data_IF_571190049797
#
_entry.id   IF_571190049797
#
_cell.length_a   1.000
_cell.length_b   1.000
_cell.length_c   1.000
_cell.angle_alpha   90.00
_cell.angle_beta   90.00
_cell.angle_gamma   90.00
#
_symmetry.space_group_name_H-M   'P 1'
#
loop_
_entity.id
_entity.type
_entity.pdbx_description
1 polymer ?
#
# COMPACT_ATOMS: atom_id res chain seq x y z
N UNK A 1 -28.92 -18.70 -7.03
CA UNK A 1 -28.11 -17.70 -7.09
C UNK A 1 -27.11 -17.84 -6.12
N UNK A 2 -25.71 -18.14 -6.23
CA UNK A 2 -24.86 -18.31 -5.24
C UNK A 2 -23.96 -16.64 -5.34
N UNK A 3 -23.62 -16.06 -4.06
CA UNK A 3 -22.83 -14.98 -4.47
C UNK A 3 -21.39 -14.95 -4.55
N UNK A 4 -21.17 -14.06 -5.70
CA UNK A 4 -20.13 -13.55 -6.28
C UNK A 4 -19.23 -13.28 -4.82
N UNK A 5 -18.19 -13.72 -4.89
CA UNK A 5 -17.04 -13.05 -3.73
C UNK A 5 -16.04 -12.33 -4.70
N UNK A 6 -16.02 -10.77 -4.32
CA UNK A 6 -15.02 -10.36 -5.22
C UNK A 6 -13.36 -10.56 -3.91
N UNK A 7 -12.60 -11.06 -4.68
CA UNK A 7 -11.23 -11.08 -4.29
C UNK A 7 -10.37 -9.81 -4.10
N UNK A 8 -10.37 -9.46 -2.76
CA UNK A 8 -9.46 -7.98 -2.25
C UNK A 8 -8.18 -9.06 -2.44
N UNK A 9 -7.53 -10.08 -2.58
CA UNK A 9 -5.81 -10.07 -3.12
C UNK A 9 -5.55 -10.04 -4.38
N UNK A 10 -6.60 -10.80 -5.43
CA UNK A 10 -6.46 -10.12 -6.62
C UNK A 10 -6.08 -8.65 -7.29
N UNK A 11 -7.45 -7.67 -6.38
CA UNK A 11 -7.36 -6.73 -6.79
C UNK A 11 -6.28 -5.66 -5.52
N UNK A 12 -5.69 -6.29 -4.84
CA UNK A 12 -4.65 -5.49 -4.09
C UNK A 12 -3.61 -5.54 -5.02
N UNK A 13 -3.24 -6.95 -5.39
CA UNK A 13 -2.14 -7.30 -6.49
C UNK A 13 -2.01 -6.30 -7.70
N UNK A 14 -3.04 -6.27 -8.33
CA UNK A 14 -3.12 -5.54 -9.53
C UNK A 14 -2.72 -3.81 -9.05
N UNK A 15 -3.48 -3.34 -7.98
CA UNK A 15 -3.44 -2.01 -7.70
C UNK A 15 -1.91 -1.46 -7.53
N UNK A 16 -1.43 -2.23 -6.38
CA UNK A 16 0.17 -2.06 -6.08
C UNK A 16 1.02 -2.41 -7.61
N UNK A 17 0.94 -3.05 -8.47
CA UNK A 17 1.31 -3.35 -9.53
C UNK A 17 1.66 -2.35 -10.32
N UNK A 18 0.01 -1.32 -10.52
CA UNK A 18 0.12 0.30 -11.45
C UNK A 18 0.25 0.98 -10.40
N UNK A 19 0.54 1.36 -9.29
CA UNK A 19 1.31 2.20 -8.34
C UNK A 19 2.59 1.97 -8.12
N UNK A 20 3.07 1.16 -8.27
CA UNK A 20 4.83 1.14 -8.25
C UNK A 20 4.91 1.63 -9.62
N UNK A 21 4.05 1.63 -10.97
CA UNK A 21 5.08 2.07 -12.43
C UNK A 21 4.35 3.81 -12.07
N UNK A 22 3.76 3.82 -11.49
CA UNK A 22 3.13 5.50 -11.25
C UNK A 22 4.12 5.94 -10.60
N UNK A 23 5.10 5.19 -9.52
CA UNK A 23 5.73 5.97 -8.44
C UNK A 23 7.13 6.41 -8.98
N UNK A 24 7.32 5.27 -9.69
CA UNK A 24 8.55 5.16 -10.92
C UNK A 24 8.37 6.05 -11.85
N UNK A 25 7.29 6.51 -12.51
CA UNK A 25 7.30 7.52 -13.28
C UNK A 25 7.69 9.23 -12.85
N UNK A 26 6.91 9.35 -11.72
CA UNK A 26 7.10 10.20 -10.76
C UNK A 26 8.30 10.47 -10.46
N UNK A 27 9.43 9.31 -9.91
CA UNK A 27 10.45 10.02 -9.15
C UNK A 27 11.28 10.32 -10.78
N UNK A 28 11.40 9.64 -11.95
CA UNK A 28 12.10 9.75 -13.18
C UNK A 28 11.63 11.00 -13.94
N UNK A 29 10.50 11.65 -13.50
CA UNK A 29 9.64 12.60 -14.28
C UNK A 29 10.30 13.79 -13.90
N UNK A 30 10.02 13.93 -12.43
CA UNK A 30 9.97 14.98 -11.41
C UNK A 30 10.69 15.11 -10.71
N UNK A 31 11.34 14.24 -9.75
CA UNK A 31 12.51 13.55 -9.12
C UNK A 31 11.80 13.99 -7.92
N UNK A 32 10.56 13.03 -7.10
CA UNK A 32 9.57 13.32 -6.38
C UNK A 32 9.34 12.02 -5.76
N UNK A 33 9.88 11.67 -4.89
CA UNK A 33 9.63 9.90 -4.24
C UNK A 33 8.62 10.01 -3.37
N UNK A 34 7.23 9.71 -3.46
CA UNK A 34 6.31 9.74 -1.92
C UNK A 34 6.42 9.48 -0.49
N UNK A 35 5.95 10.12 0.38
CA UNK A 35 6.78 9.02 1.24
C UNK A 35 4.82 8.76 2.13
N UNK A 36 4.89 8.03 3.01
CA UNK A 36 3.64 7.79 3.90
C UNK A 36 3.96 8.02 5.38
N UNK A 37 3.80 9.04 5.85
CA UNK A 37 3.78 9.08 7.70
C UNK A 37 2.27 8.45 8.50
N UNK A 38 2.43 7.94 9.18
CA UNK A 38 1.53 7.41 9.84
C UNK A 38 1.93 7.65 11.28
N UNK A 39 0.87 8.23 12.33
CA UNK A 39 0.90 8.18 13.46
C UNK A 39 0.28 7.38 14.23
N UNK A 40 0.96 6.70 15.53
CA UNK A 40 -0.17 5.73 15.95
C UNK A 40 -0.16 5.88 17.77
N UNK A 41 -0.89 6.35 18.48
CA UNK A 41 -1.00 6.13 20.05
C UNK A 41 -1.62 5.42 20.68
N UNK A 42 -0.40 4.35 21.72
CA UNK A 42 -0.84 3.90 22.56
C UNK A 42 -0.43 2.56 21.82
N UNK A 43 0.21 1.21 22.46
CA UNK A 43 0.21 0.20 22.47
C UNK A 43 -0.52 -1.31 21.47
N UNK A 44 -1.35 -0.47 21.26
CA UNK A 44 -2.38 -1.84 21.01
C UNK A 44 -2.12 -2.88 19.60
N UNK A 45 -1.47 -4.03 19.46
CA UNK A 45 -1.25 -5.04 19.07
C UNK A 45 -1.84 -5.26 17.49
N UNK A 46 -2.70 -5.11 17.55
CA UNK A 46 -3.71 -4.84 16.45
C UNK A 46 -3.46 -3.52 15.46
N UNK A 47 -3.30 -2.59 16.19
CA UNK A 47 -2.81 -1.09 15.46
C UNK A 47 -1.72 -1.60 14.98
N UNK A 48 -0.57 -1.91 15.98
CA UNK A 48 0.88 -2.05 15.29
C UNK A 48 0.75 -2.86 14.25
N UNK A 49 0.33 -3.67 14.22
CA UNK A 49 0.50 -4.56 12.79
C UNK A 49 -0.20 -4.06 11.44
N UNK A 50 -1.43 -3.24 12.09
CA UNK A 50 -2.08 -2.66 10.74
C UNK A 50 -0.97 -1.37 10.24
N UNK A 51 -0.21 -0.47 11.02
CA UNK A 51 0.74 0.25 10.54
C UNK A 51 1.66 -0.27 10.56
N UNK A 52 2.33 -1.28 10.32
CA UNK A 52 3.50 -1.92 9.59
C UNK A 52 3.20 -2.56 8.30
N UNK A 53 2.09 -3.25 8.10
CA UNK A 53 1.23 -3.92 7.15
C UNK A 53 1.29 -2.50 5.94
N UNK A 54 1.21 -1.18 6.09
CA UNK A 54 0.83 -0.20 5.33
C UNK A 54 2.57 0.47 5.02
N UNK A 55 3.51 0.35 6.29
CA UNK A 55 4.74 0.43 6.06
C UNK A 55 5.49 -0.60 4.86
N UNK A 56 4.78 -1.64 4.99
CA UNK A 56 5.61 -2.82 4.23
C UNK A 56 4.93 -2.27 2.64
N UNK A 57 3.62 -2.58 2.95
CA UNK A 57 3.13 -2.11 1.28
C UNK A 57 3.65 -0.85 0.32
N UNK A 58 3.99 0.24 1.26
CA UNK A 58 4.73 1.51 1.00
C UNK A 58 6.30 0.80 0.43
N UNK A 59 6.46 0.24 1.32
CA UNK A 59 8.22 -0.61 0.57
C UNK A 59 8.40 -1.08 -0.61
N UNK A 60 7.20 -1.77 -1.07
CA UNK A 60 6.95 -2.62 -2.05
C UNK A 60 6.61 -1.76 -3.03
N UNK A 61 5.83 -1.11 -3.05
CA UNK A 61 5.53 0.02 -4.21
C UNK A 61 6.43 1.02 -4.38
N UNK A 62 8.01 1.39 -3.91
CA UNK A 62 8.25 2.71 -3.78
C UNK A 62 8.35 3.87 -3.82
#
# INVERSE_FOLDING_TARGET
MTATVLDGKVTLATIKSELAEQVAKLRVERGVVPGLGTVLVGDDPGSRWYVNAKHKDCAEIG
#
